data_IF_788746302848
#
_entry.id   IF_788746302848
#
_cell.length_a   1.000
_cell.length_b   1.000
_cell.length_c   1.000
_cell.angle_alpha   90.00
_cell.angle_beta   90.00
_cell.angle_gamma   90.00
#
_symmetry.space_group_name_H-M   'P 1'
#
loop_
_entity.id
_entity.type
_entity.pdbx_description
1 polymer ?
#
# COMPACT_ATOMS: atom_id res chain seq x y z
N UNK A 1 2.61 -2.49 -31.95
CA UNK A 1 3.02 -2.69 -30.81
C UNK A 1 1.77 -1.28 -30.07
N UNK A 2 0.99 -2.49 -28.87
CA UNK A 2 0.38 -1.26 -28.22
C UNK A 2 1.19 -0.76 -26.86
N UNK A 3 1.50 0.75 -27.06
CA UNK A 3 2.14 1.41 -25.68
C UNK A 3 1.70 0.91 -24.36
N UNK A 4 2.33 0.35 -23.49
CA UNK A 4 2.41 -0.08 -22.94
C UNK A 4 1.06 1.05 -21.96
N UNK A 5 -0.27 0.62 -21.19
CA UNK A 5 -0.86 1.34 -20.65
C UNK A 5 0.10 2.26 -19.78
N UNK A 6 -0.10 3.27 -19.07
CA UNK A 6 0.49 4.39 -18.31
C UNK A 6 -0.90 4.22 -16.58
N UNK A 7 0.25 4.64 -15.67
CA UNK A 7 -0.80 4.32 -14.48
C UNK A 7 -1.46 5.38 -15.20
N UNK A 8 -3.06 5.27 -14.30
CA UNK A 8 -4.09 6.29 -14.65
C UNK A 8 -4.28 7.10 -13.71
N UNK A 9 -4.15 8.66 -12.90
CA UNK A 9 -4.48 9.33 -12.35
C UNK A 9 -5.15 10.56 -12.19
N UNK A 10 -6.01 10.25 -12.98
CA UNK A 10 -7.03 11.52 -13.15
C UNK A 10 -8.42 10.92 -13.49
N UNK A 11 -9.16 11.51 -13.31
CA UNK A 11 -10.48 11.15 -13.53
C UNK A 11 -10.87 11.01 -15.26
N UNK A 12 -9.95 12.28 -15.96
CA UNK A 12 -10.33 12.18 -17.30
C UNK A 12 -9.25 11.00 -17.78
N UNK A 13 -8.20 10.79 -17.24
CA UNK A 13 -7.69 9.27 -18.21
C UNK A 13 -8.62 7.79 -17.64
N UNK A 14 -8.88 8.62 -16.45
CA UNK A 14 -10.22 7.02 -16.44
C UNK A 14 -11.32 6.51 -17.19
N UNK A 15 -11.45 7.67 -17.60
CA UNK A 15 -12.82 8.66 -18.43
C UNK A 15 -12.11 7.99 -19.93
N UNK A 16 -10.81 7.97 -20.08
CA UNK A 16 -10.24 7.92 -21.59
C UNK A 16 -10.69 6.67 -21.64
N UNK A 17 -9.87 6.05 -20.40
CA UNK A 17 -9.67 4.73 -20.35
C UNK A 17 -11.18 3.86 -20.55
N UNK A 18 -12.26 4.72 -20.38
CA UNK A 18 -13.34 3.72 -20.58
C UNK A 18 -13.87 3.19 -19.10
N UNK A 19 -13.29 3.36 -18.17
CA UNK A 19 -13.55 2.91 -16.52
C UNK A 19 -14.52 3.36 -15.51
N UNK A 20 -14.78 4.93 -16.74
CA UNK A 20 -15.57 5.96 -16.12
C UNK A 20 -16.76 6.45 -17.25
N UNK A 21 -17.81 6.72 -17.20
CA UNK A 21 -18.62 7.46 -17.83
C UNK A 21 -18.60 8.40 -17.85
N UNK A 22 -18.66 9.33 -19.60
CA UNK A 22 -18.58 10.72 -19.22
C UNK A 22 -19.35 11.26 -18.22
N UNK A 23 -20.73 10.95 -18.04
CA UNK A 23 -21.81 11.44 -17.39
C UNK A 23 -21.07 11.91 -15.55
N UNK A 24 -20.24 11.15 -15.43
CA UNK A 24 -20.03 11.18 -14.30
C UNK A 24 -18.63 12.01 -13.98
N UNK A 25 -18.38 12.43 -15.45
CA UNK A 25 -16.76 13.64 -14.85
C UNK A 25 -16.71 14.69 -13.54
N UNK A 26 -17.56 15.22 -13.41
CA UNK A 26 -18.17 16.03 -12.08
C UNK A 26 -17.99 15.37 -10.94
N UNK A 27 -18.45 14.30 -10.97
CA UNK A 27 -18.13 13.59 -9.41
C UNK A 27 -16.81 13.33 -9.17
N UNK A 28 -16.15 12.31 -10.47
CA UNK A 28 -14.58 11.96 -10.10
C UNK A 28 -13.86 13.25 -9.91
N UNK A 29 -14.44 14.14 -11.13
CA UNK A 29 -13.34 15.16 -10.16
C UNK A 29 -13.56 16.00 -8.79
N UNK A 30 -14.55 15.80 -8.78
CA UNK A 30 -14.63 16.32 -7.35
C UNK A 30 -14.19 15.09 -6.10
N UNK A 31 -14.42 13.91 -6.05
CA UNK A 31 -13.80 13.23 -5.77
C UNK A 31 -12.08 13.14 -5.62
N UNK A 32 -11.40 13.20 -7.08
CA UNK A 32 -10.12 13.66 -7.44
C UNK A 32 -9.64 14.51 -6.63
N UNK A 33 -10.23 15.45 -6.22
CA UNK A 33 -9.76 16.90 -5.50
C UNK A 33 -9.29 16.47 -3.93
N UNK A 34 -10.41 15.69 -3.48
CA UNK A 34 -9.72 15.12 -2.03
C UNK A 34 -9.15 13.97 -1.79
N UNK A 35 -9.58 13.39 -2.59
CA UNK A 35 -8.94 11.80 -3.06
C UNK A 35 -7.78 11.50 -4.07
N UNK A 36 -6.34 11.14 -3.71
CA UNK A 36 -5.70 10.76 -5.29
C UNK A 36 -6.14 9.69 -5.76
N UNK A 37 -5.64 9.53 -7.06
CA UNK A 37 -6.25 8.70 -7.68
C UNK A 37 -4.70 8.07 -8.40
N UNK A 38 -4.70 6.46 -8.34
CA UNK A 38 -3.61 5.87 -9.12
C UNK A 38 -3.97 4.86 -9.56
N UNK A 39 -4.62 4.18 -10.92
CA UNK A 39 -4.74 2.61 -10.74
C UNK A 39 -3.57 2.26 -12.18
N UNK A 40 -2.99 1.10 -12.05
CA UNK A 40 -1.95 0.69 -12.78
C UNK A 40 -2.40 -0.05 -13.98
N UNK A 41 -1.61 -0.37 -14.74
CA UNK A 41 -1.68 -1.30 -15.92
C UNK A 41 -2.23 -2.34 -15.47
N UNK A 42 -2.06 -3.14 -14.55
CA UNK A 42 -2.44 -4.63 -14.37
C UNK A 42 -3.41 -4.34 -13.63
N UNK A 43 -4.17 -3.11 -12.68
CA UNK A 43 -5.45 -3.22 -12.15
C UNK A 43 -6.69 -2.70 -13.23
N UNK A 44 -6.01 -2.06 -14.34
CA UNK A 44 -6.74 -1.53 -15.20
C UNK A 44 -6.96 -2.48 -16.46
N UNK A 45 -6.31 -3.28 -16.76
CA UNK A 45 -6.20 -4.46 -17.54
C UNK A 45 -7.35 -5.71 -16.68
N UNK A 46 -7.51 -5.60 -15.37
CA UNK A 46 -8.21 -6.89 -15.01
C UNK A 46 -10.30 -5.92 -14.25
N UNK A 47 -10.14 -4.56 -15.14
CA UNK A 47 -11.38 -4.38 -14.97
C UNK A 47 -12.56 -4.68 -15.77
N UNK A 48 -13.89 -5.26 -15.40
CA UNK A 48 -14.67 -5.24 -16.74
C UNK A 48 -15.60 -4.22 -16.69
N UNK A 49 -15.07 -3.26 -17.58
CA UNK A 49 -16.42 -2.01 -17.78
C UNK A 49 -17.56 -2.48 -18.21
N UNK A 50 -18.10 -3.51 -18.74
CA UNK A 50 -19.33 -4.05 -18.75
C UNK A 50 -20.12 -4.49 -17.82
N UNK A 51 -19.24 -4.93 -16.56
CA UNK A 51 -19.91 -5.39 -15.43
C UNK A 51 -19.73 -4.32 -14.19
N UNK A 52 -21.14 -3.25 -13.85
CA UNK A 52 -21.56 -2.58 -13.44
C UNK A 52 -20.74 -2.68 -11.78
N UNK A 53 -20.83 -4.64 -11.26
CA UNK A 53 -20.64 -4.63 -10.11
C UNK A 53 -19.46 -5.27 -10.08
N UNK A 54 -18.32 -4.79 -10.91
CA UNK A 54 -17.12 -5.24 -11.24
C UNK A 54 -16.24 -5.20 -10.10
N UNK A 55 -15.77 -5.86 -9.30
CA UNK A 55 -15.13 -6.50 -7.99
C UNK A 55 -13.73 -5.56 -7.88
N UNK A 56 -12.98 -5.70 -9.04
CA UNK A 56 -11.71 -4.93 -9.60
C UNK A 56 -12.24 -3.30 -9.29
N UNK A 57 -13.10 -2.80 -9.93
CA UNK A 57 -13.26 -1.56 -10.59
C UNK A 57 -13.67 -0.82 -9.12
N UNK A 58 -14.22 -1.36 -8.10
CA UNK A 58 -15.10 -0.82 -6.99
C UNK A 58 -13.91 -0.75 -6.05
N UNK A 59 -12.74 -1.39 -5.86
CA UNK A 59 -11.08 -1.35 -5.48
C UNK A 59 -10.50 0.21 -5.81
N UNK A 60 -10.53 0.03 -7.26
CA UNK A 60 -9.49 1.46 -7.93
C UNK A 60 -10.12 2.44 -8.15
N UNK A 61 -11.43 2.05 -8.64
CA UNK A 61 -11.93 3.54 -9.82
C UNK A 61 -13.34 4.24 -8.68
N UNK A 62 -13.16 5.53 -8.95
CA UNK A 62 -13.70 6.61 -7.49
C UNK A 62 -14.98 6.27 -8.44
N UNK A 63 -15.92 6.70 -7.18
CA UNK A 63 -17.45 6.71 -7.50
C UNK A 63 -17.82 8.21 -6.57
N UNK A 64 -18.81 8.24 -7.01
CA UNK A 64 -19.60 9.95 -6.58
C UNK A 64 -20.09 9.41 -4.67
N UNK A 65 -20.46 7.98 -4.10
CA UNK A 65 -20.35 7.88 -3.22
C UNK A 65 -19.30 8.03 -1.85
N UNK A 66 -18.13 8.37 -2.48
CA UNK A 66 -17.27 8.65 -1.72
C UNK A 66 -16.97 10.31 -0.89
N UNK A 67 -18.67 10.84 -1.58
CA UNK A 67 -18.21 12.27 -1.51
C UNK A 67 -19.33 12.14 -0.20
N UNK A 68 -19.73 11.18 0.14
CA UNK A 68 -21.30 11.04 1.04
C UNK A 68 -20.14 10.92 2.55
N UNK A 69 -20.54 11.35 3.08
CA UNK A 69 -19.89 11.39 4.57
C UNK A 69 -21.00 11.27 5.50
N UNK A 70 -20.87 9.85 6.48
CA UNK A 70 -21.88 9.55 7.45
C UNK A 70 -21.48 10.64 8.35
N UNK A 71 -22.17 10.50 10.06
CA UNK A 71 -22.01 11.11 11.21
C UNK A 71 -20.76 10.19 11.73
N UNK A 72 -20.87 9.09 11.92
CA UNK A 72 -20.29 7.93 12.12
C UNK A 72 -18.54 7.98 11.38
N UNK A 73 -18.43 8.59 10.58
CA UNK A 73 -17.67 8.41 9.96
C UNK A 73 -16.23 9.66 10.45
N UNK A 74 -15.01 9.29 10.53
CA UNK A 74 -13.59 9.89 11.14
C UNK A 74 -12.71 10.21 10.33
N UNK A 75 -11.82 11.07 10.17
CA UNK A 75 -10.58 12.04 9.20
C UNK A 75 -9.22 10.45 9.48
N UNK A 76 -9.19 9.95 11.24
CA UNK A 76 -8.49 9.01 11.26
C UNK A 76 -9.11 7.98 12.11
N UNK A 77 -9.48 6.97 11.67
CA UNK A 77 -10.64 5.79 12.20
C UNK A 77 -10.28 4.86 13.22
N UNK A 78 -8.92 4.85 12.79
CA UNK A 78 -7.81 4.05 14.22
C UNK A 78 -7.15 5.00 14.61
N UNK A 79 -6.93 6.24 15.04
CA UNK A 79 -6.48 6.91 15.87
C UNK A 79 -4.77 6.71 15.90
N UNK A 80 -4.68 6.71 14.84
CA UNK A 80 -2.91 6.67 14.23
C UNK A 80 -2.19 7.44 14.82
N UNK A 81 -2.46 9.01 15.00
CA UNK A 81 -2.33 10.87 15.21
C UNK A 81 -2.14 10.46 16.65
N UNK A 82 -3.08 9.86 17.38
CA UNK A 82 -2.89 9.80 19.05
C UNK A 82 -1.60 9.11 19.23
N UNK A 83 -1.50 7.94 18.47
CA UNK A 83 -0.12 6.83 18.99
C UNK A 83 0.78 6.92 17.87
N UNK A 84 0.98 8.25 17.07
CA UNK A 84 2.68 8.91 16.84
C UNK A 84 2.89 10.00 17.78
N UNK A 85 4.34 8.78 18.32
CA UNK A 85 5.05 10.06 19.21
C UNK A 85 5.95 10.88 18.11
N UNK A 86 6.28 10.66 17.00
CA UNK A 86 6.99 11.30 16.35
C UNK A 86 6.58 11.14 14.83
N UNK A 87 7.55 11.46 13.68
CA UNK A 87 6.45 11.25 12.03
C UNK A 87 7.38 10.29 11.67
N UNK A 88 7.03 9.24 10.74
CA UNK A 88 7.31 7.96 10.60
C UNK A 88 6.95 6.59 11.74
N UNK A 89 6.59 7.32 12.85
CA UNK A 89 6.07 6.12 13.83
C UNK A 89 5.00 6.19 14.34
N UNK A 90 4.42 4.75 14.53
CA UNK A 90 3.40 4.52 14.73
C UNK A 90 3.25 3.71 16.39
N UNK A 91 2.78 3.72 17.23
CA UNK A 91 3.31 3.15 18.49
C UNK A 91 1.94 2.93 19.55
N UNK A 92 1.32 1.75 19.25
CA UNK A 92 0.34 1.72 19.94
C UNK A 92 0.15 0.20 20.46
N UNK A 93 0.66 -0.66 20.24
CA UNK A 93 1.11 -1.94 21.00
C UNK A 93 2.58 -1.88 21.82
N UNK A 94 2.97 -2.70 22.98
CA UNK A 94 4.11 -2.52 24.03
C UNK A 94 4.86 -3.33 22.79
N UNK A 95 4.75 -4.33 22.34
CA UNK A 95 5.50 -5.10 21.58
C UNK A 95 6.10 -4.75 19.76
N UNK A 96 5.29 -3.51 19.39
CA UNK A 96 5.89 -3.84 18.34
C UNK A 96 4.92 -2.24 17.60
N UNK A 97 5.79 -1.28 16.50
CA UNK A 97 5.71 -0.10 15.71
C UNK A 97 5.22 -0.58 14.71
N UNK A 98 4.81 0.79 14.00
CA UNK A 98 4.70 1.05 12.96
C UNK A 98 5.87 1.93 12.42
N UNK A 99 6.55 1.48 11.11
CA UNK A 99 7.31 2.39 10.60
C UNK A 99 6.82 3.05 8.92
N UNK A 100 5.97 4.25 8.72
CA UNK A 100 5.28 4.68 8.14
C UNK A 100 6.43 5.33 7.25
N UNK A 101 6.76 4.61 6.30
CA UNK A 101 8.61 5.07 5.39
C UNK A 101 7.84 5.37 4.09
N UNK A 102 6.50 5.22 3.90
CA UNK A 102 6.27 5.86 2.19
C UNK A 102 4.89 6.44 2.67
N UNK A 103 4.74 7.89 1.75
CA UNK A 103 3.39 8.26 1.88
C UNK A 103 2.29 7.96 0.34
N UNK A 104 3.09 7.24 -0.23
CA UNK A 104 2.43 7.09 -1.88
C UNK A 104 2.38 5.91 -2.09
N UNK A 105 1.38 5.63 -3.13
CA UNK A 105 1.06 4.21 -3.48
C UNK A 105 1.37 4.24 -4.97
N UNK A 106 1.61 2.55 -5.58
CA UNK A 106 1.25 2.87 -6.96
C UNK A 106 -0.25 2.34 -7.28
N UNK A 107 -1.15 2.32 -6.51
CA UNK A 107 -2.14 2.28 -6.32
C UNK A 107 -3.17 2.96 -5.43
N UNK A 108 -4.28 4.04 -5.57
CA UNK A 108 -5.10 4.18 -4.51
C UNK A 108 -6.53 3.73 -4.01
N UNK A 109 -6.53 2.46 -3.21
CA UNK A 109 -7.78 1.92 -2.85
C UNK A 109 -8.69 2.86 -2.48
N UNK A 110 -10.31 3.10 -3.14
CA UNK A 110 -11.18 3.81 -2.60
C UNK A 110 -11.81 3.03 -0.87
N UNK A 111 -11.41 2.28 -0.60
CA UNK A 111 -11.85 1.73 0.31
C UNK A 111 -9.77 2.05 1.59
N UNK A 112 -9.42 2.68 1.10
CA UNK A 112 -8.21 3.11 1.78
C UNK A 112 -8.62 3.92 3.81
N UNK A 113 -8.52 3.50 4.44
CA UNK A 113 -8.76 3.95 6.06
C UNK A 113 -7.67 4.98 6.45
N UNK A 114 -6.37 4.83 5.59
CA UNK A 114 -5.42 6.13 5.58
C UNK A 114 -5.69 6.98 4.15
N UNK A 115 -7.00 7.12 3.58
CA UNK A 115 -7.30 7.65 2.22
C UNK A 115 -6.48 9.39 2.94
N UNK A 116 -6.92 9.78 4.04
CA UNK A 116 -7.13 11.59 4.42
C UNK A 116 -5.54 11.88 4.42
N UNK A 117 -4.58 11.21 4.63
CA UNK A 117 -3.12 11.03 4.62
C UNK A 117 -2.18 11.01 4.02
N UNK A 118 -2.37 9.97 3.29
CA UNK A 118 -2.00 9.00 1.98
C UNK A 118 -2.25 9.38 0.38
N UNK A 119 -1.04 10.26 0.06
CA UNK A 119 -0.80 10.65 -1.63
C UNK A 119 -1.84 12.46 -1.20
N UNK A 120 -1.64 13.07 -0.47
CA UNK A 120 -2.02 13.99 -0.49
C UNK A 120 -1.19 15.07 -0.82
N UNK A 121 -0.51 14.80 -1.70
CA UNK A 121 0.71 15.72 -2.46
C UNK A 121 1.98 15.84 -1.17
N UNK A 122 1.93 15.61 -0.27
CA UNK A 122 3.35 15.15 0.74
C UNK A 122 4.02 14.38 -0.01
N UNK A 123 5.46 15.06 0.56
CA UNK A 123 6.71 14.07 0.37
C UNK A 123 6.43 12.03 0.10
N UNK A 124 6.91 11.74 -0.89
CA UNK A 124 6.63 10.64 -1.01
C UNK A 124 7.06 9.53 -0.39
N UNK A 125 8.01 9.70 1.13
CA UNK A 125 8.52 9.10 1.65
C UNK A 125 9.25 10.16 2.71
N UNK A 126 9.78 9.18 3.91
CA UNK A 126 10.96 9.83 5.24
C UNK A 126 11.87 10.34 4.24
N UNK A 127 12.32 11.41 4.97
CA UNK A 127 13.48 11.89 4.97
C UNK A 127 15.02 10.53 5.35
N UNK A 128 15.76 11.37 5.02
CA UNK A 128 17.21 10.39 6.28
C UNK A 128 17.18 10.65 7.63
N UNK A 129 16.71 12.05 8.03
CA UNK A 129 16.49 12.38 9.01
C UNK A 129 15.58 11.87 9.87
N UNK A 130 14.08 12.13 9.17
CA UNK A 130 13.34 11.51 9.84
C UNK A 130 13.51 10.22 9.78
N UNK A 131 13.76 8.80 9.29
CA UNK A 131 13.98 8.00 9.10
C UNK A 131 15.20 7.43 9.86
N UNK A 132 16.06 8.59 10.47
CA UNK A 132 17.50 8.44 11.74
C UNK A 132 16.22 8.14 12.93
N UNK A 133 15.34 9.34 12.96
CA UNK A 133 15.05 9.59 14.07
C UNK A 133 13.87 8.42 14.47
N UNK A 134 13.28 7.92 13.41
CA UNK A 134 12.37 6.83 13.85
C UNK A 134 13.12 5.60 13.99
N UNK A 135 14.46 5.13 13.69
CA UNK A 135 15.12 4.03 13.87
C UNK A 135 15.41 4.83 15.36
N UNK A 136 15.89 5.97 16.26
CA UNK A 136 16.10 6.18 16.91
C UNK A 136 15.70 5.86 18.04
N UNK A 137 14.04 5.90 17.83
CA UNK A 137 12.94 5.81 18.57
C UNK A 137 12.82 4.17 19.06
N UNK A 138 13.12 3.47 17.92
CA UNK A 138 13.01 1.94 18.03
C UNK A 138 13.99 0.95 18.71
N UNK A 139 15.36 1.69 18.57
CA UNK A 139 16.02 1.68 19.44
C UNK A 139 16.53 1.77 20.58
N UNK A 140 15.93 3.19 21.45
CA UNK A 140 15.70 3.42 22.94
C UNK A 140 15.09 2.52 23.45
N UNK A 141 13.64 1.69 22.83
CA UNK A 141 12.52 1.05 23.37
C UNK A 141 13.35 -0.53 23.62
N UNK A 142 13.38 -1.51 24.29
CA UNK A 142 13.96 -2.98 24.00
C UNK A 142 12.71 -3.64 23.69
N UNK A 143 11.22 -3.27 23.77
CA UNK A 143 10.06 -3.79 24.26
C UNK A 143 9.43 -4.11 22.81
N UNK A 144 10.51 -3.37 21.72
CA UNK A 144 9.90 -3.53 20.33
C UNK A 144 10.51 -4.43 19.85
N UNK A 145 10.11 -6.05 19.94
CA UNK A 145 10.11 -7.07 19.13
C UNK A 145 9.69 -6.68 17.78
N UNK A 146 8.61 -6.40 16.95
CA UNK A 146 8.67 -6.30 15.84
C UNK A 146 8.46 -5.09 15.22
N UNK A 147 9.05 -4.77 13.84
CA UNK A 147 8.89 -3.42 13.48
C UNK A 147 7.91 -3.56 12.06
N UNK A 148 7.14 -3.09 11.54
CA UNK A 148 5.86 -3.21 10.48
C UNK A 148 6.33 -1.94 9.92
N UNK A 149 6.84 -2.39 8.84
CA UNK A 149 6.96 -1.18 7.57
C UNK A 149 6.06 -1.25 6.87
N UNK A 150 5.60 -0.01 6.99
CA UNK A 150 4.23 0.29 5.97
C UNK A 150 3.80 1.71 6.00
N UNK A 151 2.60 2.76 5.45
CA UNK A 151 2.26 3.73 5.15
C UNK A 151 1.39 3.52 4.33
N UNK A 152 2.19 4.54 3.07
CA UNK A 152 1.02 3.88 1.81
C UNK A 152 1.72 2.30 1.19
N UNK A 153 2.13 2.51 0.42
CA UNK A 153 2.92 1.09 0.13
C UNK A 153 5.03 1.15 -0.25
N UNK A 154 5.33 0.69 1.09
CA UNK A 154 6.87 1.18 0.90
C UNK A 154 7.29 0.24 -0.19
N UNK A 155 7.30 -0.84 -0.24
CA UNK A 155 7.60 -1.45 -1.33
C UNK A 155 7.60 -0.91 -3.37
N UNK A 156 6.96 0.57 -2.99
CA UNK A 156 7.16 1.53 -4.10
C UNK A 156 8.57 2.37 -4.11
N UNK A 157 9.15 2.12 -2.94
CA UNK A 157 10.81 2.67 -3.25
C UNK A 157 11.27 1.39 -3.86
N UNK A 158 12.85 2.23 -4.10
CA UNK A 158 13.63 1.13 -4.45
C UNK A 158 14.38 0.48 -4.10
N UNK A 159 15.11 -0.63 -4.54
CA UNK A 159 15.51 -1.56 -3.67
C UNK A 159 16.73 -1.40 -3.34
N UNK A 160 17.15 -0.16 -3.77
CA UNK A 160 18.36 0.15 -2.52
C UNK A 160 18.12 1.11 -1.18
N UNK A 161 16.27 1.72 -1.14
CA UNK A 161 16.28 2.19 -0.10
C UNK A 161 15.51 1.10 1.09
N UNK A 162 15.01 0.11 0.42
CA UNK A 162 14.14 -0.96 1.15
C UNK A 162 15.61 -1.71 1.81
N UNK A 163 16.47 -2.13 1.11
CA UNK A 163 18.29 -2.53 1.81
C UNK A 163 18.67 -1.57 2.87
N UNK A 164 18.42 -0.45 2.69
CA UNK A 164 18.94 0.67 4.09
C UNK A 164 18.15 0.66 4.82
N UNK A 165 16.70 0.69 4.49
CA UNK A 165 15.67 0.33 5.94
C UNK A 165 16.02 -1.63 6.52
N UNK A 166 16.23 -1.90 5.54
CA UNK A 166 15.66 -3.93 6.09
C UNK A 166 17.56 -3.91 6.94
N UNK A 167 18.74 -3.28 6.62
CA UNK A 167 19.83 -3.76 7.17
C UNK A 167 19.77 -2.85 8.48
N UNK A 168 19.21 -1.20 8.62
CA UNK A 168 19.29 -0.51 9.63
C UNK A 168 18.45 -1.22 10.54
N UNK A 169 17.19 -2.09 10.24
CA UNK A 169 16.41 -2.74 11.21
C UNK A 169 16.72 -4.02 11.39
N UNK A 170 17.62 -4.72 10.97
CA UNK A 170 18.70 -5.67 11.64
C UNK A 170 19.47 -5.63 12.49
N UNK A 171 20.27 -4.36 11.86
CA UNK A 171 21.31 -3.67 12.98
C UNK A 171 20.98 -3.81 14.25
N UNK A 172 19.35 -3.69 14.83
CA UNK A 172 19.00 -2.97 16.24
C UNK A 172 18.63 -4.77 17.25
N UNK A 173 19.24 -4.43 17.99
CA UNK A 173 19.21 -6.32 18.87
C UNK A 173 18.28 -6.74 19.55
N UNK A 174 17.36 -6.20 19.76
CA UNK A 174 16.09 -6.81 20.28
C UNK A 174 15.14 -6.90 19.34
N UNK A 175 15.19 -5.95 18.25
CA UNK A 175 14.32 -6.43 16.95
C UNK A 175 13.91 -7.72 16.45
N UNK A 176 13.67 -8.59 16.34
CA UNK A 176 13.27 -9.75 15.60
C UNK A 176 13.04 -10.31 14.94
N UNK A 177 11.45 -9.46 14.02
CA UNK A 177 10.94 -9.51 13.09
C UNK A 177 10.65 -7.84 11.97
N UNK A 178 10.75 -8.03 11.36
CA UNK A 178 10.56 -7.29 10.14
C UNK A 178 9.70 -7.41 9.53
N UNK A 179 8.42 -6.76 9.12
CA UNK A 179 6.60 -6.98 8.62
C UNK A 179 6.94 -5.87 7.77
N UNK A 180 6.95 -6.40 6.36
CA UNK A 180 6.45 -5.39 5.12
C UNK A 180 4.96 -5.75 4.46
N UNK A 181 4.29 -4.57 4.83
CA UNK A 181 3.47 -4.20 4.48
C UNK A 181 2.86 -4.00 3.17
N UNK A 182 1.97 -4.35 2.01
CA UNK A 182 2.35 -4.33 0.72
C UNK A 182 1.39 -4.68 -0.26
N UNK A 183 0.64 -3.73 -1.04
CA UNK A 183 -0.02 -4.29 -2.20
C UNK A 183 0.70 -4.43 -3.58
N UNK A 184 1.72 -4.20 -3.77
CA UNK A 184 2.83 -4.33 -5.27
C UNK A 184 2.44 -5.31 -5.72
N UNK A 185 2.60 -6.80 -5.10
CA UNK A 185 2.78 -7.99 -5.47
C UNK A 185 1.31 -8.45 -6.39
N UNK A 186 0.08 -7.80 -6.21
CA UNK A 186 -0.70 -7.96 -6.94
C UNK A 186 -0.72 -6.85 -7.80
N UNK A 187 -0.59 -5.60 -8.00
CA UNK A 187 -1.20 -4.59 -8.42
C UNK A 187 0.14 -3.82 -9.07
N UNK A 188 1.09 -4.21 -9.21
CA UNK A 188 2.49 -3.95 -9.51
C UNK A 188 3.65 -5.07 -9.90
N UNK A 189 2.86 -6.29 -10.14
CA UNK A 189 3.74 -7.06 -9.92
C UNK A 189 5.23 -7.38 -10.75
N UNK A 190 5.20 -6.88 -11.98
CA UNK A 190 6.72 -6.17 -12.13
C UNK A 190 7.56 -5.69 -11.69
N UNK A 191 7.22 -4.86 -9.90
CA UNK A 191 8.16 -4.37 -9.73
C UNK A 191 8.70 -5.61 -8.42
N UNK A 192 8.27 -6.53 -8.44
CA UNK A 192 9.00 -7.45 -7.72
C UNK A 192 10.35 -8.33 -8.23
N UNK A 193 11.19 -7.32 -8.32
CA UNK A 193 12.75 -7.62 -9.31
C UNK A 193 13.48 -9.11 -7.96
N UNK A 194 14.17 -9.54 -9.05
CA UNK A 194 15.30 -10.01 -7.73
C UNK A 194 15.96 -9.03 -6.93
N UNK A 195 16.56 -7.69 -7.39
CA UNK A 195 16.87 -6.61 -6.23
C UNK A 195 15.98 -6.60 -5.47
N UNK A 196 14.42 -6.29 -5.66
CA UNK A 196 13.64 -6.24 -4.71
C UNK A 196 13.72 -6.95 -3.66
N UNK A 197 13.56 -8.54 -4.17
CA UNK A 197 13.66 -9.85 -3.28
C UNK A 197 14.51 -9.07 -2.42
N UNK A 198 15.96 -9.57 -2.97
CA UNK A 198 17.02 -9.56 -2.32
C UNK A 198 17.30 -8.84 -1.04
N UNK A 199 16.89 -7.53 -1.41
CA UNK A 199 16.78 -6.08 -0.29
C UNK A 199 15.66 -6.29 1.12
N UNK A 200 14.77 -6.96 0.35
CA UNK A 200 13.81 -7.79 1.62
C UNK A 200 14.33 -7.98 2.83
N UNK A 201 15.58 -8.76 2.21
CA UNK A 201 16.07 -9.99 3.08
C UNK A 201 17.27 -10.09 4.78
N UNK A 202 16.48 -10.43 5.56
CA UNK A 202 17.59 -10.14 6.57
C UNK A 202 18.18 -11.28 6.57
N UNK A 203 19.50 -11.65 7.04
CA UNK A 203 20.26 -12.87 7.68
C UNK A 203 20.32 -13.18 9.03
N UNK A 204 19.90 -11.66 10.06
CA UNK A 204 19.52 -12.40 11.58
C UNK A 204 18.29 -12.09 11.58
N UNK A 205 17.22 -11.66 10.90
CA UNK A 205 15.83 -11.21 11.40
C UNK A 205 15.32 -12.04 10.93
N UNK A 206 13.70 -12.31 11.12
CA UNK A 206 12.49 -13.10 10.73
C UNK A 206 12.13 -11.99 9.68
N UNK A 207 11.86 -12.55 8.40
CA UNK A 207 11.31 -11.12 7.83
C UNK A 207 9.61 -11.63 7.01
N UNK A 208 8.78 -10.60 7.34
CA UNK A 208 7.60 -11.21 6.78
C UNK A 208 7.28 -10.31 5.76
N UNK A 209 6.01 -10.59 4.57
CA UNK A 209 5.95 -9.55 3.46
C UNK A 209 4.40 -9.95 3.83
N UNK A 210 3.31 -8.64 4.84
CA UNK A 210 1.53 -8.99 4.69
C UNK A 210 1.64 -8.28 3.04
N UNK A 211 0.89 -9.68 2.35
CA UNK A 211 0.32 -9.03 1.07
C UNK A 211 -1.36 -8.54 1.53
N UNK A 212 -1.79 -7.35 0.29
CA UNK A 212 -2.65 -7.13 0.56
C UNK A 212 -3.72 -7.73 -1.00
N UNK A 213 -4.56 -8.21 -0.40
CA UNK A 213 -5.45 -9.09 -1.79
C UNK A 213 -6.87 -9.23 -0.90
N UNK A 214 -7.77 -8.79 -2.21
CA UNK A 214 -9.65 -8.52 -1.43
C UNK A 214 -9.98 -9.58 -2.50
N UNK A 215 -9.84 -9.72 -3.75
CA UNK A 215 -10.59 -10.43 -4.36
C UNK A 215 -9.61 -11.68 -5.46
N UNK A 216 -10.46 -12.67 -5.91
CA UNK A 216 -9.09 -13.96 -6.32
C UNK A 216 -8.84 -13.35 -8.03
N UNK A 217 -9.86 -12.41 -8.41
CA UNK A 217 -9.21 -11.85 -9.83
C UNK A 217 -7.81 -11.20 -9.52
N UNK A 218 -7.11 -10.64 -8.50
CA UNK A 218 -6.09 -10.31 -8.04
C UNK A 218 -5.09 -10.65 -8.02
N UNK A 219 -5.33 -12.42 -8.45
CA UNK A 219 -4.33 -13.56 -8.28
C UNK A 219 -4.03 -13.58 -9.64
N UNK A 220 -3.82 -12.97 -10.82
CA UNK A 220 -3.38 -13.05 -12.29
C UNK A 220 -2.07 -14.18 -11.97
N UNK A 221 -1.91 -14.61 -13.46
CA UNK A 221 -0.36 -15.60 -12.98
C UNK A 221 0.87 -14.52 -12.98
N UNK A 222 0.61 -13.47 -13.91
CA UNK A 222 1.83 -12.35 -13.14
C UNK A 222 2.29 -11.86 -11.46
N UNK A 223 0.69 -12.01 -11.15
CA UNK A 223 0.76 -11.70 -9.66
C UNK A 223 1.09 -12.84 -8.49
N UNK A 224 0.59 -13.92 -9.25
CA UNK A 224 1.37 -15.55 -8.95
C UNK A 224 2.61 -15.77 -8.77
N UNK A 225 3.25 -14.82 -9.93
CA UNK A 225 4.66 -15.89 -10.68
C UNK A 225 5.43 -14.34 -8.88
N UNK A 226 4.80 -13.14 -9.05
CA UNK A 226 5.58 -12.33 -7.89
C UNK A 226 5.57 -12.43 -6.70
N UNK A 227 4.55 -13.11 -6.37
CA UNK A 227 4.28 -13.54 -5.10
C UNK A 227 5.25 -14.63 -4.32
N UNK A 228 5.05 -15.75 -5.76
CA UNK A 228 6.34 -16.81 -5.80
C UNK A 228 7.74 -17.12 -5.60
N UNK A 229 8.16 -15.52 -6.33
CA UNK A 229 9.38 -14.95 -6.02
C UNK A 229 9.84 -14.53 -4.54
N UNK A 230 8.45 -13.99 -3.79
CA UNK A 230 8.92 -13.80 -2.39
C UNK A 230 9.21 -15.41 -1.57
N UNK A 231 8.39 -15.93 -2.11
CA UNK A 231 8.40 -17.40 -1.27
C UNK A 231 9.38 -17.90 -1.32
N UNK A 232 9.39 -17.95 -2.52
CA UNK A 232 10.91 -19.20 -3.24
C UNK A 232 12.57 -18.72 -2.74
N UNK A 233 12.23 -17.04 -2.04
CA UNK A 233 13.12 -16.35 -1.68
C UNK A 233 13.24 -16.51 0.13
N UNK A 234 12.16 -17.17 0.78
CA UNK A 234 11.98 -17.94 1.96
C UNK A 234 11.46 -16.48 2.83
N UNK A 235 10.80 -15.87 2.03
CA UNK A 235 10.03 -14.65 3.40
C UNK A 235 9.05 -15.30 3.82
N UNK A 236 8.03 -15.30 4.61
CA UNK A 236 7.15 -15.65 5.38
C UNK A 236 6.25 -14.45 4.89
N UNK A 237 5.09 -15.32 3.99
CA UNK A 237 3.85 -14.68 3.31
C UNK A 237 2.64 -14.92 4.30
N UNK A 238 2.38 -13.73 4.95
CA UNK A 238 0.82 -13.81 5.25
C UNK A 238 -0.07 -12.28 4.30
N UNK A 239 -1.38 -12.85 4.25
CA UNK A 239 -2.51 -12.49 3.68
C UNK A 239 -3.31 -11.18 4.29
N UNK A 240 -3.68 -9.49 4.31
CA UNK A 240 -4.43 -8.99 5.39
C UNK A 240 -5.50 -8.92 3.80
N UNK A 241 -7.11 -9.10 4.11
CA UNK A 241 -8.06 -9.10 3.39
C UNK A 241 -8.87 -7.94 4.03
N UNK A 242 -9.54 -6.85 3.22
CA UNK A 242 -10.71 -6.53 3.77
C UNK A 242 -11.55 -7.21 3.49
N UNK A 243 -12.64 -6.87 4.44
CA UNK A 243 -14.23 -6.86 4.13
C UNK A 243 -14.64 -6.29 3.48
N UNK A 244 -15.29 -6.10 2.19
CA UNK A 244 -15.58 -5.21 1.35
C UNK A 244 -17.01 -5.80 0.62
N UNK A 245 -17.94 -5.20 0.78
CA UNK A 245 -18.94 -4.99 0.24
C UNK A 245 -19.42 -5.22 -1.38
N UNK A 246 -19.78 -6.22 -1.91
CA UNK A 246 -19.92 -6.18 -3.53
C UNK A 246 -18.16 -6.84 -4.04
N UNK A 247 -17.86 -6.71 -3.08
CA UNK A 247 -15.74 -7.57 -3.80
C UNK A 247 -15.70 -8.76 -3.26
N UNK A 248 -15.79 -9.29 -1.46
CA UNK A 248 -15.76 -10.64 -1.05
C UNK A 248 -16.25 -10.48 0.34
N UNK A 249 -17.35 -10.17 -0.19
CA UNK A 249 -18.48 -10.82 1.42
C UNK A 249 -19.51 -11.92 1.18
N UNK A 250 -18.98 -12.68 0.45
CA UNK A 250 -19.38 -14.28 0.15
C UNK A 250 -18.46 -15.11 1.28
#
# INVERSE_FOLDING_TARGET
MNKPLATLRSGDELIAAGLVPEGDRDAVAAVARRYAIAVTPAMTALVDATDPGDPIARQFVPSAAELVTTADEQSDPIGDAAKSPLTGIVHRYPDRALLKLANVCPVYCRFCFRRESVGNGERAALSDEELAAALDYIRADPSIFEVIVTGGDPLILSPRRIAEVTAALSAIAHVRVIRWHTRVPVVAPERVTPALVTALRSETKAVFVALHTNHVRELTTVARAAIGRLADAGLALVSQTVLLKGVNDD
#
